data_IF_536321890064
#
_entry.id   IF_536321890064
#
_cell.length_a   1.000
_cell.length_b   1.000
_cell.length_c   1.000
_cell.angle_alpha   90.00
_cell.angle_beta   90.00
_cell.angle_gamma   90.00
#
_symmetry.space_group_name_H-M   'P 1'
#
loop_
_entity.id
_entity.type
_entity.pdbx_description
1 polymer ?
#
# COMPACT_ATOMS: atom_id res chain seq x y z
N UNK A 1 -0.80 -5.85 -13.74
CA UNK A 1 -0.27 -7.08 -13.92
C UNK A 1 -0.87 -8.18 -12.87
N UNK A 2 -2.25 -9.16 -13.21
CA UNK A 2 -2.80 -9.90 -12.35
C UNK A 2 -2.13 -10.81 -11.72
N UNK A 3 -1.70 -10.75 -10.65
CA UNK A 3 -0.44 -12.15 -10.05
C UNK A 3 -1.64 -12.83 -9.36
N UNK A 4 -1.30 -14.46 -9.61
CA UNK A 4 -2.06 -15.60 -9.11
C UNK A 4 -1.20 -16.48 -8.16
N UNK A 5 -2.09 -16.76 -7.26
CA UNK A 5 -1.67 -17.79 -5.97
C UNK A 5 -1.71 -18.74 -5.79
N UNK A 6 -0.98 -19.49 -5.39
CA UNK A 6 -1.43 -21.44 -5.38
C UNK A 6 -1.64 -21.64 -3.68
N UNK A 7 -2.34 -22.64 -3.27
CA UNK A 7 -2.54 -22.54 -2.07
C UNK A 7 -1.96 -22.45 -0.93
N UNK A 8 -0.45 -22.19 -1.49
CA UNK A 8 0.72 -22.62 -0.80
C UNK A 8 1.24 -21.39 -0.51
N UNK A 9 0.67 -20.03 -1.29
CA UNK A 9 1.06 -18.92 -1.35
C UNK A 9 2.19 -18.66 -2.30
N UNK A 10 2.52 -19.16 -3.23
CA UNK A 10 3.40 -19.08 -4.41
C UNK A 10 2.50 -18.81 -5.31
N UNK A 11 3.49 -17.82 -6.09
CA UNK A 11 2.97 -17.54 -7.24
C UNK A 11 2.85 -18.73 -8.72
N UNK A 12 1.67 -18.64 -9.35
CA UNK A 12 1.49 -19.58 -10.42
C UNK A 12 2.52 -19.55 -11.46
N UNK A 13 3.02 -20.98 -11.69
CA UNK A 13 4.02 -21.58 -12.40
C UNK A 13 3.38 -22.46 -13.45
N UNK A 14 4.47 -22.50 -14.29
CA UNK A 14 3.83 -23.28 -15.17
C UNK A 14 3.76 -24.89 -14.79
N UNK A 15 3.05 -25.74 -15.02
CA UNK A 15 2.09 -25.50 -16.75
C UNK A 15 0.77 -24.54 -16.24
N UNK A 16 0.50 -24.17 -14.51
CA UNK A 16 -0.62 -23.64 -14.43
C UNK A 16 -0.91 -22.29 -15.10
N UNK A 17 -0.29 -21.81 -15.19
CA UNK A 17 0.04 -20.35 -15.93
C UNK A 17 0.01 -20.41 -17.11
N UNK A 18 0.04 -21.46 -17.73
CA UNK A 18 0.04 -21.54 -19.21
C UNK A 18 -0.96 -21.76 -19.68
N UNK A 19 -1.82 -22.78 -18.76
CA UNK A 19 -2.83 -23.24 -19.08
C UNK A 19 -4.10 -22.23 -18.71
N UNK A 20 -3.99 -21.11 -17.82
CA UNK A 20 -4.84 -19.95 -17.42
C UNK A 20 -5.14 -19.47 -18.88
N UNK A 21 -3.80 -18.69 -19.04
CA UNK A 21 -3.46 -17.89 -20.36
C UNK A 21 -3.84 -18.34 -21.46
N UNK A 22 -4.08 -19.94 -21.64
CA UNK A 22 -4.75 -20.48 -22.85
C UNK A 22 -6.03 -20.07 -23.07
N UNK A 23 -6.45 -20.40 -21.82
CA UNK A 23 -8.11 -20.07 -21.58
C UNK A 23 -8.33 -18.19 -22.22
N UNK A 24 -7.64 -17.59 -20.74
CA UNK A 24 -7.86 -16.21 -21.46
C UNK A 24 -7.77 -15.26 -23.22
N UNK A 25 -7.03 -16.55 -23.41
CA UNK A 25 -6.63 -16.03 -24.68
C UNK A 25 -8.15 -16.22 -25.85
N UNK A 26 -8.85 -17.35 -25.30
CA UNK A 26 -10.17 -17.52 -26.25
C UNK A 26 -11.45 -16.51 -25.68
N UNK A 27 -11.11 -15.52 -24.90
CA UNK A 27 -11.87 -14.09 -24.81
C UNK A 27 -11.42 -12.99 -26.02
N UNK A 28 -12.63 -13.02 -26.56
CA UNK A 28 -11.74 -12.14 -27.60
C UNK A 28 -12.81 -10.60 -28.03
N UNK A 29 -13.19 -10.51 -27.05
CA UNK A 29 -14.77 -9.44 -26.92
C UNK A 29 -15.05 -9.31 -25.58
N UNK A 30 -15.21 -8.43 -24.79
CA UNK A 30 -15.70 -7.95 -23.41
C UNK A 30 -17.11 -8.83 -23.52
N UNK A 31 -17.98 -8.34 -24.45
CA UNK A 31 -19.09 -9.34 -24.18
C UNK A 31 -19.20 -11.10 -24.07
N UNK A 32 -18.24 -11.27 -23.90
CA UNK A 32 -18.12 -12.90 -23.51
C UNK A 32 -17.55 -13.20 -21.90
N UNK A 33 -17.69 -11.65 -21.01
CA UNK A 33 -17.15 -11.85 -19.97
C UNK A 33 -18.78 -11.62 -19.09
N UNK A 34 -18.73 -12.82 -18.60
CA UNK A 34 -20.05 -12.66 -17.77
C UNK A 34 -19.99 -11.76 -16.33
N UNK A 35 -21.08 -11.24 -16.15
CA UNK A 35 -21.06 -10.14 -15.22
C UNK A 35 -22.28 -10.52 -14.71
N UNK A 36 -22.12 -9.81 -13.28
CA UNK A 36 -23.90 -10.20 -12.23
C UNK A 36 -23.67 -9.21 -12.04
N UNK A 37 -25.34 -8.36 -11.14
CA UNK A 37 -25.03 -7.27 -10.65
C UNK A 37 -24.83 -7.50 -9.12
N UNK A 38 -24.51 -6.78 -8.43
CA UNK A 38 -23.43 -6.81 -7.23
C UNK A 38 -24.11 -7.32 -6.21
N UNK A 39 -25.52 -6.84 -5.91
CA UNK A 39 -26.36 -7.20 -4.79
C UNK A 39 -26.62 -8.88 -5.31
N UNK A 40 -27.11 -8.87 -5.92
CA UNK A 40 -26.92 -10.59 -6.17
C UNK A 40 -26.48 -11.56 -6.16
N UNK A 41 -24.96 -10.94 -6.14
CA UNK A 41 -23.53 -11.87 -6.38
C UNK A 41 -23.68 -12.04 -4.36
N UNK A 42 -24.00 -11.13 -3.86
CA UNK A 42 -23.81 -10.84 -2.19
C UNK A 42 -24.99 -11.83 -1.98
N UNK A 43 -25.92 -12.17 -2.68
CA UNK A 43 -27.52 -12.78 -2.06
C UNK A 43 -26.44 -14.47 -2.32
N UNK A 44 -26.14 -14.71 -3.61
CA UNK A 44 -25.58 -15.70 -4.07
C UNK A 44 -24.36 -16.28 -3.71
N UNK A 45 -23.78 -15.38 -2.08
CA UNK A 45 -22.37 -15.56 -1.62
C UNK A 45 -21.10 -15.61 -2.93
N UNK A 46 -21.68 -14.98 -3.78
CA UNK A 46 -20.70 -14.87 -4.45
C UNK A 46 -19.37 -13.70 -4.22
N UNK A 47 -19.97 -12.54 -3.63
CA UNK A 47 -19.08 -11.47 -3.52
C UNK A 47 -18.89 -11.19 -1.83
N UNK A 48 -17.94 -11.54 -1.60
CA UNK A 48 -17.33 -11.55 0.27
C UNK A 48 -16.07 -10.72 0.29
N UNK A 49 -16.99 -9.51 1.49
CA UNK A 49 -16.34 -8.72 2.41
C UNK A 49 -14.92 -9.43 2.49
N UNK A 50 -14.00 -9.28 2.95
CA UNK A 50 -12.41 -9.38 3.47
C UNK A 50 -13.63 -9.62 5.18
N UNK A 51 -13.20 -10.29 6.54
CA UNK A 51 -13.45 -9.89 7.49
C UNK A 51 -11.87 -9.77 8.41
N UNK A 52 -12.45 -8.81 8.97
CA UNK A 52 -11.41 -8.02 10.71
C UNK A 52 -10.46 -8.88 10.90
N UNK A 53 -11.22 -10.08 10.94
CA UNK A 53 -10.62 -11.56 11.26
C UNK A 53 -9.53 -11.57 10.80
N UNK A 54 -9.31 -11.96 9.53
CA UNK A 54 -8.46 -12.06 8.59
C UNK A 54 -7.08 -11.04 8.17
N UNK A 55 -7.76 -9.60 8.23
CA UNK A 55 -6.89 -8.02 8.65
C UNK A 55 -6.11 -8.20 9.73
N UNK A 56 -6.99 -8.56 10.95
CA UNK A 56 -6.15 -8.81 12.23
C UNK A 56 -5.47 -10.31 12.16
N UNK A 57 -5.23 -11.46 11.80
CA UNK A 57 -4.50 -12.48 11.57
C UNK A 57 -3.01 -11.38 10.48
N UNK A 58 -3.12 -11.17 9.50
CA UNK A 58 -2.42 -10.37 8.70
C UNK A 58 -1.62 -9.39 9.24
N UNK A 59 -2.09 -8.60 10.16
CA UNK A 59 -1.05 -7.39 11.33
C UNK A 59 -0.51 -8.32 12.61
N UNK A 60 -1.54 -9.21 13.09
CA UNK A 60 -0.49 -9.94 14.00
C UNK A 60 1.00 -10.66 13.31
N UNK A 61 0.67 -11.00 12.28
CA UNK A 61 2.21 -11.66 11.68
C UNK A 61 3.25 -10.61 11.17
N UNK A 62 2.45 -9.25 10.91
CA UNK A 62 3.70 -7.84 10.62
C UNK A 62 3.89 -7.68 11.76
N UNK A 63 3.20 -7.33 13.08
CA UNK A 63 3.81 -7.11 14.23
C UNK A 63 5.14 -8.21 14.64
N UNK A 64 5.12 -9.25 14.03
CA UNK A 64 6.81 -10.51 14.24
C UNK A 64 7.40 -9.71 13.71
N UNK A 65 7.40 -9.52 12.44
CA UNK A 65 8.55 -8.96 11.81
C UNK A 65 9.58 -7.57 12.30
N UNK A 66 8.84 -6.94 13.22
CA UNK A 66 9.49 -5.93 13.96
C UNK A 66 10.65 -5.98 14.56
N UNK A 67 12.27 -5.71 14.11
CA UNK A 67 13.63 -5.89 14.08
C UNK A 67 13.66 -5.15 15.77
N UNK A 68 13.35 -4.23 16.06
CA UNK A 68 13.63 -3.38 17.50
C UNK A 68 12.71 -2.73 18.13
N UNK A 69 11.77 -3.50 18.38
CA UNK A 69 10.04 -2.69 18.88
C UNK A 69 10.75 -2.07 20.06
N UNK A 70 11.77 -2.26 20.71
CA UNK A 70 12.00 -1.21 22.09
C UNK A 70 12.30 0.24 21.54
N UNK A 71 13.08 0.18 20.27
CA UNK A 71 13.66 1.44 19.49
C UNK A 71 12.08 1.96 18.81
N UNK A 72 11.37 1.38 18.74
CA UNK A 72 10.06 2.22 17.89
C UNK A 72 9.51 2.82 19.20
N UNK A 73 9.26 1.77 20.66
CA UNK A 73 8.37 2.47 21.17
C UNK A 73 9.18 3.55 22.29
N UNK A 74 10.59 3.43 22.14
CA UNK A 74 11.24 4.96 22.52
C UNK A 74 10.94 6.27 21.52
N UNK A 75 10.96 5.83 20.64
CA UNK A 75 10.95 6.93 19.76
C UNK A 75 9.29 7.63 18.84
N UNK A 76 8.64 6.67 19.00
CA UNK A 76 7.47 6.45 17.99
C UNK A 76 6.70 7.89 18.50
N UNK A 77 6.52 8.51 19.67
CA UNK A 77 6.36 9.67 20.47
C UNK A 77 6.94 11.01 19.31
N UNK A 78 8.00 10.77 19.51
CA UNK A 78 8.99 11.97 18.93
C UNK A 78 9.12 11.83 17.11
N UNK A 79 9.08 11.24 16.45
CA UNK A 79 9.38 10.61 15.38
C UNK A 79 8.37 11.56 14.55
N UNK A 80 7.93 12.51 13.72
CA UNK A 80 6.87 12.88 12.31
C UNK A 80 7.45 12.44 11.04
N UNK A 81 6.27 11.60 10.58
CA UNK A 81 6.21 10.69 9.45
C UNK A 81 5.73 11.66 8.28
N UNK A 82 5.75 11.52 7.32
CA UNK A 82 4.54 11.97 6.12
C UNK A 82 4.85 11.01 5.32
N UNK A 83 3.44 10.33 4.90
CA UNK A 83 3.25 9.33 4.33
C UNK A 83 2.03 9.79 3.09
N UNK A 84 2.26 9.08 1.85
CA UNK A 84 1.70 9.15 0.55
C UNK A 84 1.48 7.88 -0.15
N UNK A 85 0.05 7.27 -0.04
CA UNK A 85 -0.27 6.61 -0.40
C UNK A 85 -0.01 6.41 -2.19
N UNK A 86 -0.12 7.85 -2.85
CA UNK A 86 -0.14 7.90 -4.33
C UNK A 86 -1.31 7.45 -4.63
N UNK A 87 -2.10 7.95 -4.22
CA UNK A 87 -3.94 7.62 -4.90
C UNK A 87 -4.06 6.04 -4.48
N UNK A 88 -3.30 5.43 -3.89
CA UNK A 88 -3.43 3.76 -4.01
C UNK A 88 -4.06 2.99 -2.87
N UNK A 89 -3.73 1.84 -2.93
CA UNK A 89 -4.38 0.91 -1.83
C UNK A 89 -3.81 1.16 -0.25
N UNK A 90 -2.58 1.32 -0.26
CA UNK A 90 -1.29 1.50 1.03
C UNK A 90 -2.24 2.24 1.95
N UNK A 91 -3.14 3.16 1.75
CA UNK A 91 -3.07 4.26 2.53
C UNK A 91 -3.61 3.58 4.62
N UNK A 92 -4.89 2.37 4.07
CA UNK A 92 -5.26 1.66 5.48
C UNK A 92 -4.27 1.11 6.34
N UNK A 93 -3.79 -0.07 5.31
CA UNK A 93 -2.91 -0.42 6.44
C UNK A 93 -1.36 -0.04 6.23
N UNK A 94 -0.80 0.86 6.07
CA UNK A 94 0.40 1.78 6.52
C UNK A 94 -0.04 2.61 7.54
N UNK A 95 -1.18 3.36 7.70
CA UNK A 95 -1.20 4.47 8.68
C UNK A 95 -2.15 3.32 9.65
N UNK A 96 -2.55 1.79 9.76
CA UNK A 96 -2.49 0.88 10.81
C UNK A 96 -1.31 0.42 11.28
N UNK A 97 -0.56 -0.16 10.75
CA UNK A 97 0.66 -0.64 11.09
C UNK A 97 1.38 0.43 12.02
N UNK A 98 1.38 1.84 11.30
CA UNK A 98 2.51 2.50 11.82
C UNK A 98 1.73 3.39 13.27
N UNK A 99 0.16 2.85 13.12
CA UNK A 99 -0.67 3.12 14.98
C UNK A 99 -0.32 2.32 15.67
N UNK A 100 -0.26 1.06 15.32
CA UNK A 100 -0.28 -0.31 15.55
C UNK A 100 1.45 -0.32 16.92
N UNK A 101 2.13 0.50 15.90
CA UNK A 101 3.49 0.53 16.15
C UNK A 101 3.80 1.76 17.33
N UNK A 102 2.67 2.58 17.68
CA UNK A 102 2.64 3.52 18.74
C UNK A 102 3.22 5.24 18.13
N UNK A 103 3.24 5.08 16.56
CA UNK A 103 3.58 6.75 15.89
C UNK A 103 2.58 7.29 16.02
N UNK A 104 2.62 8.74 16.88
CA UNK A 104 1.53 9.62 17.40
C UNK A 104 1.36 10.83 16.16
N UNK A 105 2.67 10.70 15.50
CA UNK A 105 2.89 12.39 14.67
C UNK A 105 3.57 11.43 13.04
N UNK A 106 2.10 11.07 12.65
CA UNK A 106 1.89 10.72 11.67
C UNK A 106 1.05 11.55 10.29
N UNK A 107 1.27 12.23 9.06
CA UNK A 107 0.98 13.18 8.51
C UNK A 107 0.59 12.54 6.91
N UNK A 108 -0.58 12.06 6.56
CA UNK A 108 -0.83 12.18 5.02
C UNK A 108 -1.02 12.86 4.17
N UNK A 109 -0.47 12.80 3.13
CA UNK A 109 -0.54 13.61 1.87
C UNK A 109 -1.90 13.90 1.57
N UNK A 110 -3.01 14.81 2.00
CA UNK A 110 -4.23 14.86 1.82
C UNK A 110 -4.49 14.93 0.60
N UNK A 111 -3.81 15.47 -0.35
CA UNK A 111 -4.75 15.06 -2.02
C UNK A 111 -3.92 14.06 -2.64
N UNK A 112 -3.58 13.41 -2.34
CA UNK A 112 -2.77 11.99 -2.57
C UNK A 112 -3.44 10.33 -1.77
N UNK A 113 -4.32 11.67 -0.48
CA UNK A 113 -4.90 10.17 0.28
C UNK A 113 -6.14 9.46 -0.71
N UNK A 114 -6.70 9.91 -1.48
CA UNK A 114 -7.87 8.53 -1.83
C UNK A 114 -7.54 8.66 -2.79
N UNK A 115 -8.00 6.63 -3.02
CA UNK A 115 -7.21 6.26 -4.61
C UNK A 115 -8.13 6.80 -5.36
N UNK A 116 -7.70 7.19 -6.33
CA UNK A 116 -8.27 7.74 -7.86
C UNK A 116 -7.13 7.25 -8.97
N UNK A 117 -8.00 6.55 -9.91
CA UNK A 117 -7.41 5.78 -11.04
C UNK A 117 -6.98 6.80 -12.17
N UNK A 118 -7.48 8.08 -11.81
CA UNK A 118 -6.81 8.51 -13.14
C UNK A 118 -5.48 9.84 -12.57
N UNK A 119 -4.91 9.63 -11.21
CA UNK A 119 -3.84 9.87 -10.73
C UNK A 119 -3.35 11.79 -10.99
N UNK A 120 -4.88 12.48 -10.81
CA UNK A 120 -4.33 14.02 -10.89
C UNK A 120 -3.62 14.68 -10.09
N UNK A 121 -2.34 14.01 -9.46
CA UNK A 121 -1.75 14.91 -8.66
C UNK A 121 0.24 14.15 -9.17
N UNK A 122 -0.63 12.89 -9.63
CA UNK A 122 1.00 12.73 -10.20
C UNK A 122 0.54 11.22 -10.95
N UNK A 123 0.66 11.52 -12.64
CA UNK A 123 0.26 10.92 -13.28
C UNK A 123 1.36 9.76 -13.81
N UNK A 124 2.40 10.04 -13.11
CA UNK A 124 3.31 8.31 -12.96
C UNK A 124 3.75 8.02 -11.45
N UNK A 125 2.30 7.60 -11.30
CA UNK A 125 2.98 7.02 -9.43
C UNK A 125 3.61 6.08 -9.39
N UNK A 126 5.04 5.86 -9.60
CA UNK A 126 5.97 5.25 -8.92
C UNK A 126 6.69 6.01 -7.68
N UNK A 127 6.69 5.64 -6.42
CA UNK A 127 8.13 6.50 -5.71
C UNK A 127 9.23 6.41 -6.49
N UNK A 128 9.79 5.79 -6.92
CA UNK A 128 10.90 5.68 -7.80
C UNK A 128 11.18 7.15 -8.26
N UNK A 129 9.82 7.66 -8.69
CA UNK A 129 10.29 8.65 -9.56
C UNK A 129 10.19 9.81 -8.52
N UNK A 130 11.25 10.85 -8.87
CA UNK A 130 11.43 11.99 -8.31
C UNK A 130 10.06 12.94 -8.34
N UNK A 131 9.03 13.26 -9.01
CA UNK A 131 7.98 13.97 -9.20
C UNK A 131 7.29 13.52 -8.69
N UNK A 132 7.15 11.92 -7.86
CA UNK A 132 6.07 11.91 -7.19
C UNK A 132 6.08 12.50 -5.91
N UNK A 133 7.03 12.61 -5.24
CA UNK A 133 7.37 13.22 -3.79
C UNK A 133 7.06 14.67 -3.74
N UNK A 134 6.92 15.44 -4.45
CA UNK A 134 6.86 16.87 -4.57
C UNK A 134 5.81 17.12 -3.34
N UNK A 135 4.53 16.60 -3.61
CA UNK A 135 3.94 17.06 -2.63
C UNK A 135 3.91 16.51 -1.40
N UNK A 136 4.73 15.18 -0.86
CA UNK A 136 4.88 15.09 0.35
C UNK A 136 5.66 15.27 0.95
N UNK A 137 7.26 15.71 0.16
CA UNK A 137 8.58 16.78 0.51
C UNK A 137 7.50 18.09 0.63
N UNK A 138 7.01 18.84 0.22
CA UNK A 138 6.17 20.32 0.53
C UNK A 138 5.52 19.90 2.31
N UNK A 139 4.66 18.94 2.49
CA UNK A 139 4.27 18.74 3.34
C UNK A 139 5.32 18.67 4.77
N UNK A 140 6.03 17.39 4.34
CA UNK A 140 7.08 17.59 5.25
C UNK A 140 8.50 18.56 5.51
N UNK A 141 8.37 19.34 4.97
CA UNK A 141 9.13 20.60 5.55
C UNK A 141 7.98 21.38 6.31
N UNK A 142 6.71 21.94 6.01
CA UNK A 142 5.47 22.17 6.54
C UNK A 142 5.74 21.36 7.96
N UNK A 143 5.66 20.25 8.39
CA UNK A 143 5.78 19.83 9.61
C UNK A 143 6.76 19.12 10.32
N UNK A 144 7.87 19.43 9.60
CA UNK A 144 9.47 19.15 9.82
C UNK A 144 9.40 17.94 10.40
N UNK A 145 9.07 17.61 9.25
CA UNK A 145 8.98 15.93 9.41
C UNK A 145 10.18 15.07 9.09
N UNK A 146 10.97 13.81 10.10
CA UNK A 146 11.90 13.12 10.08
C UNK A 146 11.83 12.50 8.93
N UNK A 147 11.17 11.79 8.63
CA UNK A 147 10.67 10.82 7.56
C UNK A 147 9.66 10.82 6.67
N UNK A 148 10.09 10.75 5.54
CA UNK A 148 8.71 10.78 4.06
C UNK A 148 8.70 9.30 3.95
N UNK A 149 7.40 8.64 3.89
CA UNK A 149 7.47 7.20 3.36
C UNK A 149 6.08 7.25 2.02
N UNK A 150 6.36 6.32 1.13
CA UNK A 150 5.66 6.23 -0.23
C UNK A 150 5.60 5.31 -0.71
N UNK A 151 4.55 4.74 -0.93
CA UNK A 151 4.06 3.37 -1.80
C UNK A 151 3.14 3.91 -3.17
N UNK A 152 3.92 2.36 -3.95
CA UNK A 152 2.47 2.49 -5.38
C UNK A 152 1.47 2.32 -4.73
N UNK A 153 0.48 2.22 -6.42
CA UNK A 153 -0.82 1.81 -6.25
C UNK A 153 -1.37 0.78 -5.19
N UNK A 154 -0.64 -0.11 -5.72
CA UNK A 154 -0.65 -1.23 -5.53
C UNK A 154 0.19 -1.60 -3.96
N UNK A 155 0.71 -0.90 -3.58
CA UNK A 155 1.67 -1.08 -2.59
C UNK A 155 2.46 -2.57 -2.39
N UNK A 156 2.80 -2.73 -3.55
CA UNK A 156 4.15 -3.54 -3.85
C UNK A 156 5.36 -2.76 -3.81
N UNK A 157 5.55 -1.81 -3.78
CA UNK A 157 6.67 -1.24 -3.64
C UNK A 157 6.60 0.52 -2.63
N UNK A 158 7.66 0.41 -2.42
CA UNK A 158 7.89 1.20 -1.02
C UNK A 158 9.29 2.08 -0.88
N UNK A 159 9.02 3.07 -1.30
CA UNK A 159 10.43 3.97 -0.70
C UNK A 159 10.33 5.27 0.56
N UNK A 160 12.18 5.04 0.94
CA UNK A 160 11.49 5.99 2.16
C UNK A 160 12.63 7.22 1.98
N UNK A 161 12.54 8.17 2.49
CA UNK A 161 13.58 9.03 2.55
C UNK A 161 13.32 9.71 4.10
N UNK A 162 14.82 10.17 4.72
CA UNK A 162 14.54 10.44 5.95
C UNK A 162 15.86 11.64 5.72
N UNK A 163 15.72 12.88 6.80
CA UNK A 163 16.36 14.32 7.06
C UNK A 163 17.31 13.06 8.14
N UNK A 164 18.60 13.41 7.28
CA UNK A 164 20.23 13.25 7.86
C UNK A 164 20.53 14.93 8.39
N UNK A 165 20.29 14.82 10.10
CA UNK A 165 21.01 15.99 10.55
C UNK A 165 22.19 16.16 10.49
N UNK A 166 22.98 16.02 10.37
CA UNK A 166 24.74 16.72 10.19
C UNK A 166 25.04 17.34 11.42
N UNK A 167 25.17 16.19 12.67
CA UNK A 167 25.93 17.17 13.43
C UNK A 167 27.52 17.79 13.07
N UNK A 168 27.14 19.04 12.61
CA UNK A 168 28.56 19.57 12.83
C UNK A 168 28.94 19.93 14.17
N UNK A 169 29.72 19.28 14.50
CA UNK A 169 30.46 19.24 15.88
C UNK A 169 31.63 20.20 15.76
N UNK A 170 31.34 21.79 15.71
CA UNK A 170 32.09 23.11 16.56
C UNK A 170 33.02 22.22 17.19
#
# INVERSE_FOLDING_TARGET
MDTRYTEDGAQVTPPHDTSIMAEVAKVTSFDQVKTMDKAAAIEAGLYNVISDEVEEGYFGELRKLSIHPEIIKAMAKDIKIVYTPLHGTGLRPVQRVLKDMGFENVYIEPSQAVPDGNFPTCPYPNPENPDAWKLALELAKEKDADIVLATDPDATDSVYTARIQRQVSM
#
